data_IF_009003989592
#
_entry.id   IF_009003989592
#
_cell.length_a   1.000
_cell.length_b   1.000
_cell.length_c   1.000
_cell.angle_alpha   90.00
_cell.angle_beta   90.00
_cell.angle_gamma   90.00
#
_symmetry.space_group_name_H-M   'P 1'
#
loop_
_entity.id
_entity.type
_entity.pdbx_description
1 polymer ?
#
# COMPACT_ATOMS: atom_id res chain seq x y z
N UNK A 1 46.03 84.84 -35.25
CA UNK A 1 45.85 83.01 -35.63
C UNK A 1 47.02 83.31 -36.34
N UNK A 2 47.41 82.20 -36.32
CA UNK A 2 49.64 81.68 -35.78
C UNK A 2 49.40 81.51 -37.73
N UNK A 3 50.93 81.92 -37.92
CA UNK A 3 51.13 81.30 -38.93
C UNK A 3 52.98 80.95 -38.62
N UNK A 4 52.93 79.34 -38.85
CA UNK A 4 54.11 78.61 -38.35
C UNK A 4 55.73 78.87 -39.10
N UNK A 5 56.81 79.33 -37.93
CA UNK A 5 58.01 79.48 -38.63
C UNK A 5 58.50 77.99 -38.66
N UNK A 6 58.79 77.39 -39.92
CA UNK A 6 59.13 76.22 -40.29
C UNK A 6 60.28 75.46 -40.32
N UNK A 7 61.10 76.23 -39.78
CA UNK A 7 62.52 76.51 -39.18
C UNK A 7 62.76 75.96 -37.74
N UNK A 8 61.69 75.46 -37.01
CA UNK A 8 62.28 75.40 -35.37
C UNK A 8 62.23 74.09 -35.02
N UNK A 9 61.60 72.69 -36.36
CA UNK A 9 62.02 71.53 -35.97
C UNK A 9 63.40 71.31 -35.79
N UNK A 10 64.13 72.14 -36.73
CA UNK A 10 65.62 71.37 -36.95
C UNK A 10 66.67 72.09 -36.40
N UNK A 11 66.22 72.70 -34.65
CA UNK A 11 66.93 73.65 -34.14
C UNK A 11 67.88 74.56 -34.58
N UNK A 12 67.34 75.00 -35.18
CA UNK A 12 67.90 76.56 -36.12
C UNK A 12 67.47 77.73 -35.66
N UNK A 13 67.98 77.61 -34.19
CA UNK A 13 67.77 79.18 -33.75
C UNK A 13 68.55 80.47 -34.76
N UNK A 14 68.34 81.33 -35.79
CA UNK A 14 68.39 82.13 -36.96
C UNK A 14 68.24 83.29 -35.51
N UNK A 15 69.51 83.45 -35.04
CA UNK A 15 69.80 84.13 -33.99
C UNK A 15 71.79 84.40 -34.09
N UNK A 16 72.07 85.38 -34.80
CA UNK A 16 73.32 86.02 -34.61
C UNK A 16 74.45 86.80 -36.28
N UNK A 17 73.94 87.02 -37.41
CA UNK A 17 74.27 87.42 -38.06
C UNK A 17 74.67 89.15 -37.77
N UNK A 18 74.94 89.56 -36.74
CA UNK A 18 75.24 90.91 -36.20
C UNK A 18 76.38 90.90 -34.69
N UNK A 19 77.14 90.22 -34.88
CA UNK A 19 78.06 89.83 -33.63
C UNK A 19 79.37 90.28 -34.39
N UNK A 20 79.93 91.37 -34.09
CA UNK A 20 81.22 92.07 -34.07
C UNK A 20 82.12 91.08 -33.87
N UNK A 21 83.27 90.36 -34.41
CA UNK A 21 84.11 89.53 -34.18
C UNK A 21 84.68 89.03 -33.06
N UNK A 22 84.52 88.02 -32.19
CA UNK A 22 84.38 88.32 -30.34
C UNK A 22 86.08 88.56 -30.02
N UNK A 23 86.69 89.47 -29.68
CA UNK A 23 87.67 89.34 -29.64
C UNK A 23 87.99 89.42 -27.60
N UNK A 24 87.03 88.33 -27.41
CA UNK A 24 87.44 87.82 -26.15
C UNK A 24 87.48 86.12 -26.31
N UNK A 25 87.38 85.81 -27.24
CA UNK A 25 87.78 84.78 -27.42
C UNK A 25 89.27 84.18 -28.65
N UNK A 26 89.92 85.08 -28.76
CA UNK A 26 90.79 84.83 -29.44
C UNK A 26 91.67 84.11 -28.01
N UNK A 27 91.68 84.93 -26.52
CA UNK A 27 93.21 84.46 -25.76
C UNK A 27 92.35 82.74 -25.12
N UNK A 28 91.56 82.20 -25.20
CA UNK A 28 91.02 80.89 -24.98
C UNK A 28 91.41 79.97 -26.04
N UNK A 29 91.06 80.46 -27.32
CA UNK A 29 91.36 79.66 -28.38
C UNK A 29 92.78 79.66 -28.49
N UNK A 30 93.85 81.05 -28.04
CA UNK A 30 95.00 80.68 -28.10
C UNK A 30 95.63 79.92 -27.27
N UNK A 31 95.28 79.66 -26.10
CA UNK A 31 95.44 79.03 -24.93
C UNK A 31 94.89 77.50 -25.33
N UNK A 32 93.88 77.26 -26.09
CA UNK A 32 93.81 75.94 -26.49
C UNK A 32 94.80 75.13 -27.85
N UNK A 33 95.02 76.44 -28.57
CA UNK A 33 96.14 76.31 -29.72
C UNK A 33 97.23 75.95 -29.46
N UNK A 34 97.87 76.74 -28.35
CA UNK A 34 99.12 76.38 -27.80
C UNK A 34 99.05 75.15 -26.81
N UNK A 35 98.29 74.95 -25.96
CA UNK A 35 98.31 73.58 -25.91
C UNK A 35 98.43 72.48 -26.32
N UNK A 36 97.00 72.57 -27.93
CA UNK A 36 97.80 71.77 -28.82
C UNK A 36 99.05 71.78 -29.64
N UNK A 37 99.45 73.15 -29.31
CA UNK A 37 101.06 72.51 -30.25
C UNK A 37 101.68 72.72 -29.44
N UNK A 38 102.07 72.72 -28.28
CA UNK A 38 102.74 71.97 -26.77
C UNK A 38 102.26 70.56 -26.90
N UNK A 39 101.20 69.66 -27.11
CA UNK A 39 100.80 68.52 -27.29
C UNK A 39 101.58 68.19 -28.78
N UNK A 40 101.35 69.06 -29.68
CA UNK A 40 101.93 68.67 -30.94
C UNK A 40 103.26 68.63 -30.89
N UNK A 41 104.19 69.82 -30.22
CA UNK A 41 105.95 69.67 -29.61
C UNK A 41 106.03 68.51 -28.85
N UNK A 42 105.36 67.67 -27.81
CA UNK A 42 105.97 66.92 -27.03
C UNK A 42 105.45 66.03 -27.79
N UNK A 43 104.76 65.32 -28.82
CA UNK A 43 104.94 63.92 -29.57
C UNK A 43 106.11 64.32 -30.41
N UNK A 44 107.25 64.11 -29.75
CA UNK A 44 108.56 63.64 -30.18
C UNK A 44 108.63 63.16 -31.79
N UNK A 45 109.27 63.91 -32.56
CA UNK A 45 109.54 63.66 -34.01
C UNK A 45 109.95 62.27 -33.94
N UNK A 46 108.75 61.20 -33.92
CA UNK A 46 109.35 60.04 -34.10
C UNK A 46 110.70 59.66 -34.95
N UNK A 47 110.74 60.35 -36.03
CA UNK A 47 111.96 60.37 -36.91
C UNK A 47 113.52 60.85 -36.79
N UNK A 48 113.41 61.63 -35.15
CA UNK A 48 114.61 61.74 -34.79
C UNK A 48 114.79 61.16 -33.32
N UNK A 49 114.50 59.76 -32.96
CA UNK A 49 114.43 59.19 -31.24
C UNK A 49 115.69 58.08 -32.31
N UNK A 50 116.37 58.04 -31.33
CA UNK A 50 117.15 56.51 -31.35
C UNK A 50 116.50 55.40 -30.85
N UNK A 51 116.83 54.28 -31.22
CA UNK A 51 116.69 52.90 -31.58
C UNK A 51 116.14 52.38 -30.19
N UNK A 52 116.64 52.79 -29.32
CA UNK A 52 116.41 52.23 -27.59
C UNK A 52 115.48 53.19 -26.99
N UNK A 53 115.25 55.25 -27.33
CA UNK A 53 114.36 55.41 -27.16
C UNK A 53 112.69 55.26 -28.11
N UNK A 54 113.24 54.90 -29.06
CA UNK A 54 111.76 54.37 -29.79
C UNK A 54 111.57 53.22 -29.16
N UNK A 55 112.08 51.91 -28.88
CA UNK A 55 111.68 51.03 -28.45
C UNK A 55 111.02 51.21 -26.59
N UNK A 56 111.64 52.06 -26.18
CA UNK A 56 111.20 52.54 -24.73
C UNK A 56 109.59 53.28 -25.25
N UNK A 57 109.68 54.38 -25.91
CA UNK A 57 108.21 54.80 -26.20
C UNK A 57 107.32 53.65 -26.94
N UNK A 58 107.85 52.41 -27.42
CA UNK A 58 106.99 51.94 -28.10
C UNK A 58 106.18 50.77 -26.71
N UNK A 59 107.55 50.52 -25.87
CA UNK A 59 106.91 49.75 -24.31
C UNK A 59 106.30 50.64 -23.52
N UNK A 60 106.48 51.97 -22.98
CA UNK A 60 105.22 52.38 -22.35
C UNK A 60 104.13 52.59 -22.87
N UNK A 61 104.13 52.59 -24.36
CA UNK A 61 102.79 53.21 -25.32
C UNK A 61 102.11 51.88 -24.98
N UNK A 62 102.63 50.87 -25.36
CA UNK A 62 101.78 49.35 -25.30
C UNK A 62 101.17 49.00 -23.43
N UNK A 63 102.26 49.40 -22.49
CA UNK A 63 101.94 48.98 -21.34
C UNK A 63 100.69 50.47 -20.77
N UNK A 64 100.52 51.50 -21.48
CA UNK A 64 99.51 52.57 -21.17
C UNK A 64 98.20 51.66 -22.09
N UNK A 65 98.48 51.35 -23.32
CA UNK A 65 97.40 50.50 -23.84
C UNK A 65 97.26 49.11 -22.91
N UNK A 66 97.60 48.34 -22.39
CA UNK A 66 96.95 47.26 -21.75
C UNK A 66 96.49 47.83 -20.69
N UNK A 67 97.24 48.83 -19.64
CA UNK A 67 96.32 48.98 -18.34
C UNK A 67 95.14 50.01 -18.86
N UNK A 68 94.60 50.67 -19.64
CA UNK A 68 93.68 51.08 -19.91
C UNK A 68 92.67 50.13 -20.53
N UNK A 69 93.09 48.91 -21.54
CA UNK A 69 92.05 47.81 -21.62
C UNK A 69 91.97 47.21 -20.24
N UNK A 70 92.75 46.73 -19.25
CA UNK A 70 92.14 46.27 -18.05
C UNK A 70 91.70 46.88 -17.32
N UNK A 71 91.28 48.39 -17.19
CA UNK A 71 90.51 49.52 -16.60
C UNK A 71 89.49 49.15 -17.31
N UNK A 72 88.90 49.17 -18.70
CA UNK A 72 87.85 49.20 -19.35
C UNK A 72 87.33 47.92 -19.55
N UNK A 73 88.07 46.70 -18.33
CA UNK A 73 87.44 45.25 -19.13
C UNK A 73 86.86 44.71 -17.18
N UNK A 74 88.29 45.30 -16.21
CA UNK A 74 87.26 45.58 -15.07
C UNK A 74 86.55 46.59 -14.82
N UNK A 75 86.23 47.55 -15.28
CA UNK A 75 84.54 48.56 -15.01
C UNK A 75 83.63 47.30 -15.58
N UNK A 76 83.93 46.70 -16.76
CA UNK A 76 82.73 46.12 -17.42
C UNK A 76 82.32 44.64 -16.71
N UNK A 77 83.03 43.99 -16.09
CA UNK A 77 83.01 42.87 -15.49
C UNK A 77 82.33 43.66 -13.80
N UNK A 78 82.41 44.68 -13.83
CA UNK A 78 81.79 45.07 -12.39
C UNK A 78 80.72 45.30 -12.68
N UNK A 79 80.21 46.43 -13.66
CA UNK A 79 79.10 46.31 -14.30
C UNK A 79 78.26 44.77 -14.52
N UNK A 80 78.69 43.83 -15.40
CA UNK A 80 77.99 42.87 -15.59
C UNK A 80 77.85 42.54 -14.41
N UNK A 81 78.51 41.96 -13.56
CA UNK A 81 78.25 41.57 -11.95
C UNK A 81 77.58 42.22 -11.21
N UNK A 82 77.11 43.46 -11.07
CA UNK A 82 75.54 44.43 -10.78
C UNK A 82 74.89 43.88 -11.59
N UNK A 83 74.64 43.60 -12.58
CA UNK A 83 73.42 43.47 -13.60
C UNK A 83 72.83 42.23 -13.30
N UNK A 84 74.46 41.21 -13.04
CA UNK A 84 73.83 39.23 -12.86
C UNK A 84 72.99 39.47 -11.40
N UNK A 85 73.59 40.17 -10.42
CA UNK A 85 73.38 40.10 -8.95
C UNK A 85 71.65 40.83 -9.78
N UNK A 86 71.79 41.76 -9.76
CA UNK A 86 70.14 42.91 -9.86
C UNK A 86 69.13 41.67 -10.48
N UNK A 87 69.47 41.43 -11.95
CA UNK A 87 68.79 40.25 -12.43
C UNK A 87 67.81 38.95 -11.52
N UNK A 88 69.24 38.54 -11.02
CA UNK A 88 68.89 37.36 -10.27
C UNK A 88 68.19 37.55 -8.85
N UNK A 89 68.27 39.11 -8.26
CA UNK A 89 66.97 39.40 -7.29
C UNK A 89 66.05 39.74 -7.86
N UNK A 90 65.68 40.25 -8.75
CA UNK A 90 64.44 40.60 -9.41
C UNK A 90 63.69 39.22 -9.84
N UNK A 91 64.24 38.56 -10.08
CA UNK A 91 63.47 36.89 -10.82
C UNK A 91 63.25 36.31 -9.41
N UNK A 92 64.20 36.37 -7.90
CA UNK A 92 63.81 36.00 -7.06
C UNK A 92 62.55 36.45 -6.31
N UNK A 93 62.41 37.43 -6.65
CA UNK A 93 61.16 38.43 -6.13
C UNK A 93 59.95 37.96 -7.03
N UNK A 94 60.38 38.19 -8.07
CA UNK A 94 59.15 37.77 -9.11
C UNK A 94 58.52 36.24 -9.20
N UNK A 95 59.49 35.62 -8.63
CA UNK A 95 58.79 34.08 -8.88
C UNK A 95 58.46 33.73 -6.96
N UNK A 96 58.98 34.40 -6.48
CA UNK A 96 58.50 34.43 -4.80
C UNK A 96 56.54 34.91 -4.83
N UNK A 97 57.01 35.98 -5.35
CA UNK A 97 55.20 36.76 -5.81
C UNK A 97 54.41 35.97 -6.43
N UNK A 98 54.93 35.34 -7.53
CA UNK A 98 53.88 34.24 -7.98
C UNK A 98 53.99 33.07 -7.61
N UNK A 99 54.44 32.36 -6.79
CA UNK A 99 54.12 31.25 -6.18
C UNK A 99 53.32 31.51 -4.75
N UNK A 100 53.34 32.78 -4.46
CA UNK A 100 52.37 33.48 -2.86
C UNK A 100 50.89 33.53 -3.33
N UNK A 101 50.96 34.19 -4.89
CA UNK A 101 49.40 34.55 -5.92
C UNK A 101 49.19 32.95 -5.93
N UNK A 102 49.84 31.78 -6.75
CA UNK A 102 49.12 30.87 -7.18
C UNK A 102 49.14 30.07 -5.69
N UNK A 103 49.51 29.74 -4.67
CA UNK A 103 48.86 29.43 -2.81
C UNK A 103 47.84 29.81 -2.58
N UNK A 104 47.58 31.38 -3.11
CA UNK A 104 46.55 32.36 -2.41
C UNK A 104 45.42 31.52 -3.38
N UNK A 105 45.00 31.60 -4.69
CA UNK A 105 44.52 31.15 -5.69
C UNK A 105 43.99 29.40 -4.96
N UNK A 106 44.74 28.79 -4.91
CA UNK A 106 44.80 27.13 -4.42
C UNK A 106 44.09 27.22 -3.49
N UNK A 107 44.13 27.68 -2.81
CA UNK A 107 43.61 28.05 -1.27
C UNK A 107 42.22 28.69 -1.09
N UNK A 108 42.16 29.86 -1.90
CA UNK A 108 40.81 30.17 -2.15
C UNK A 108 39.76 29.22 -2.75
N UNK A 109 40.25 28.36 -3.67
CA UNK A 109 39.49 27.18 -4.89
C UNK A 109 39.28 26.31 -3.48
N UNK A 110 40.57 25.67 -3.10
CA UNK A 110 39.65 24.77 -2.02
C UNK A 110 38.70 25.09 -1.08
N UNK A 111 39.13 25.91 0.03
CA UNK A 111 38.01 26.88 0.61
C UNK A 111 36.56 27.25 0.06
N UNK A 112 36.20 27.41 -1.09
CA UNK A 112 34.99 27.42 -2.18
C UNK A 112 34.80 25.66 -2.26
N UNK A 113 35.76 24.66 -2.74
CA UNK A 113 35.12 23.47 -3.08
C UNK A 113 34.85 22.33 -1.79
N UNK A 114 35.46 22.73 -0.54
CA UNK A 114 34.74 22.81 0.62
C UNK A 114 33.60 22.81 0.82
N UNK A 115 33.39 24.07 0.72
CA UNK A 115 31.93 25.02 1.04
C UNK A 115 30.73 24.16 0.27
N UNK A 116 31.07 23.84 -1.38
CA UNK A 116 30.15 23.02 -2.45
C UNK A 116 30.00 21.77 -1.62
N UNK A 117 31.26 21.21 -1.73
CA UNK A 117 31.14 19.73 -1.13
C UNK A 117 29.88 19.43 0.04
N UNK A 118 30.39 20.42 0.94
CA UNK A 118 29.84 20.71 2.27
C UNK A 118 28.10 21.02 1.89
N UNK A 119 27.96 21.66 1.45
CA UNK A 119 26.51 21.97 1.05
C UNK A 119 25.46 20.56 0.51
N UNK A 120 26.60 20.04 -0.30
CA UNK A 120 25.66 19.27 -0.83
C UNK A 120 25.74 17.94 -0.50
N UNK A 121 26.82 17.60 0.70
CA UNK A 121 27.07 16.61 1.80
C UNK A 121 25.41 16.69 2.70
N UNK A 122 25.35 18.18 2.90
CA UNK A 122 24.23 18.73 4.31
C UNK A 122 22.23 18.24 2.92
N UNK A 123 23.01 18.80 2.10
CA UNK A 123 21.64 18.42 0.88
C UNK A 123 21.05 17.10 0.97
N UNK A 124 22.08 16.12 0.73
CA UNK A 124 21.94 14.80 0.47
C UNK A 124 21.95 14.18 2.11
N UNK A 125 22.44 14.64 3.14
CA UNK A 125 21.92 14.28 4.57
C UNK A 125 20.33 14.76 4.80
N UNK A 126 19.94 15.80 4.12
CA UNK A 126 18.41 16.37 4.25
C UNK A 126 18.05 15.38 3.66
N UNK A 127 18.33 14.77 2.23
CA UNK A 127 17.10 13.87 1.16
C UNK A 127 16.94 13.01 1.81
N UNK A 128 17.62 12.25 2.67
CA UNK A 128 17.91 10.72 3.54
C UNK A 128 17.40 10.63 4.03
N UNK A 129 17.15 11.69 5.08
CA UNK A 129 16.42 11.69 6.49
C UNK A 129 15.12 12.24 5.90
N UNK A 130 14.85 12.69 4.88
CA UNK A 130 13.56 12.94 4.73
C UNK A 130 12.39 11.91 3.79
N UNK A 131 13.29 11.15 2.82
CA UNK A 131 13.29 9.53 2.71
C UNK A 131 13.11 8.48 3.31
N UNK A 132 14.06 8.71 4.85
CA UNK A 132 13.82 7.68 5.40
C UNK A 132 12.36 7.79 6.27
N UNK A 133 11.82 9.20 6.48
CA UNK A 133 10.73 9.41 7.31
C UNK A 133 9.54 9.22 6.62
N UNK A 134 9.05 9.27 5.11
CA UNK A 134 8.25 8.88 4.53
C UNK A 134 8.10 7.62 4.05
N UNK A 135 9.84 6.89 4.39
CA UNK A 135 9.16 5.31 4.39
C UNK A 135 8.67 4.72 5.69
N UNK A 136 9.11 5.40 6.65
CA UNK A 136 8.44 4.93 7.92
C UNK A 136 6.87 5.59 8.35
N UNK A 137 6.50 6.59 7.64
CA UNK A 137 5.24 7.10 8.15
C UNK A 137 4.47 6.06 6.64
N UNK A 138 5.12 5.61 5.46
CA UNK A 138 4.46 4.92 4.41
C UNK A 138 4.07 3.65 4.97
N UNK A 139 4.98 2.64 6.13
CA UNK A 139 4.98 1.31 7.26
C UNK A 139 4.47 1.55 8.22
N UNK A 140 4.15 2.55 8.38
CA UNK A 140 3.15 3.11 10.05
C UNK A 140 1.48 3.03 9.39
N UNK A 141 1.41 3.79 8.43
CA UNK A 141 0.23 3.75 7.58
C UNK A 141 -0.68 2.05 7.13
N UNK A 142 0.65 1.48 6.31
CA UNK A 142 0.62 -0.53 6.01
C UNK A 142 -0.01 -0.96 7.11
N UNK A 143 1.03 -0.67 8.22
CA UNK A 143 0.73 -1.56 9.84
C UNK A 143 -0.32 -0.97 9.95
N UNK A 144 -1.01 0.00 10.50
CA UNK A 144 -2.31 0.66 10.68
C UNK A 144 -3.26 0.02 9.95
N UNK A 145 -3.37 0.04 8.46
CA UNK A 145 -4.28 -0.92 7.72
C UNK A 145 -4.16 -1.85 7.84
N UNK A 146 -3.32 -3.07 7.54
CA UNK A 146 -3.13 -4.29 8.19
C UNK A 146 -3.56 -4.94 8.68
N UNK A 147 -3.75 -3.64 10.20
CA UNK A 147 -4.39 -4.22 11.47
C UNK A 147 -5.62 -3.85 11.43
N UNK A 148 -5.92 -2.73 10.63
CA UNK A 148 -7.24 -2.66 10.59
C UNK A 148 -8.58 -3.73 10.01
N UNK A 149 -7.23 -4.15 8.60
CA UNK A 149 -8.00 -5.21 7.76
C UNK A 149 -8.73 -6.54 8.45
N UNK A 150 -7.42 -6.89 9.32
CA UNK A 150 -7.23 -8.09 10.40
C UNK A 150 -8.43 -7.76 11.22
N UNK A 151 -8.48 -7.10 11.70
CA UNK A 151 -10.12 -7.29 12.89
C UNK A 151 -11.34 -7.01 12.08
N UNK A 152 -11.28 -6.19 10.90
CA UNK A 152 -12.72 -6.60 10.51
C UNK A 152 -12.67 -7.72 9.65
N UNK A 153 -11.84 -8.27 9.05
CA UNK A 153 -11.88 -9.75 9.01
C UNK A 153 -12.44 -11.11 9.84
N UNK A 154 -11.77 -10.56 10.65
CA UNK A 154 -12.20 -11.47 12.07
C UNK A 154 -13.11 -10.96 12.60
N UNK A 155 -13.85 -10.03 12.41
CA UNK A 155 -15.38 -9.57 12.80
C UNK A 155 -16.47 -10.23 12.23
N UNK A 156 -16.10 -9.58 10.41
CA UNK A 156 -16.76 -10.55 9.86
C UNK A 156 -17.03 -12.15 9.83
N UNK A 157 -15.72 -13.05 9.80
CA UNK A 157 -15.51 -14.01 10.37
C UNK A 157 -16.42 -14.85 11.52
N UNK A 158 -16.28 -13.76 12.59
CA UNK A 158 -17.22 -14.12 13.69
C UNK A 158 -18.67 -14.46 13.82
N UNK A 159 -19.46 -13.10 12.78
CA UNK A 159 -21.06 -12.91 12.21
C UNK A 159 -21.33 -13.83 11.65
N UNK A 160 -20.62 -14.50 11.05
CA UNK A 160 -20.76 -15.32 9.63
C UNK A 160 -20.70 -16.63 10.26
N UNK A 161 -19.71 -16.86 11.23
CA UNK A 161 -20.28 -18.46 12.30
C UNK A 161 -21.46 -18.25 13.22
N UNK A 162 -21.70 -16.73 13.85
CA UNK A 162 -22.88 -16.84 14.39
C UNK A 162 -24.22 -17.31 13.62
N UNK A 163 -24.17 -16.37 12.15
CA UNK A 163 -25.45 -16.76 11.23
C UNK A 163 -25.96 -17.95 11.14
N UNK A 164 -24.37 -18.65 10.33
CA UNK A 164 -24.02 -19.93 10.38
C UNK A 164 -24.88 -21.18 11.41
N UNK A 165 -24.04 -20.86 12.69
CA UNK A 165 -25.02 -21.48 13.58
C UNK A 165 -26.63 -21.32 14.21
N UNK A 166 -26.59 -20.11 13.75
CA UNK A 166 -28.00 -19.89 14.31
C UNK A 166 -29.46 -20.34 13.07
N UNK A 167 -28.81 -20.45 11.33
CA UNK A 167 -29.10 -20.52 10.56
C UNK A 167 -29.57 -22.82 10.59
N UNK A 168 -27.88 -22.87 11.22
CA UNK A 168 -28.27 -24.57 11.63
C UNK A 168 -29.28 -25.47 12.85
N UNK A 169 -29.81 -23.81 14.04
CA UNK A 169 -30.65 -24.14 14.46
C UNK A 169 -32.03 -24.38 14.42
N UNK A 170 -32.28 -23.43 13.01
CA UNK A 170 -33.59 -22.80 12.58
C UNK A 170 -33.92 -23.91 12.43
N UNK A 171 -32.50 -24.47 11.13
CA UNK A 171 -32.59 -26.05 10.25
C UNK A 171 -33.21 -27.01 10.86
N UNK A 172 -33.03 -27.42 12.14
CA UNK A 172 -33.12 -28.60 12.83
C UNK A 172 -34.61 -28.52 13.41
N UNK A 173 -35.16 -27.14 14.13
CA UNK A 173 -36.22 -26.89 14.61
C UNK A 173 -37.20 -26.85 13.65
N UNK A 174 -36.77 -26.79 11.92
CA UNK A 174 -37.90 -27.19 11.46
C UNK A 174 -37.67 -28.57 11.01
N UNK A 175 -36.74 -29.18 10.74
CA UNK A 175 -36.75 -30.74 10.50
C UNK A 175 -37.48 -31.81 11.81
N UNK A 176 -37.48 -30.81 12.91
CA UNK A 176 -38.04 -31.71 14.10
C UNK A 176 -39.23 -31.14 14.18
N UNK A 177 -40.02 -30.67 13.90
CA UNK A 177 -41.51 -30.32 13.39
C UNK A 177 -41.67 -30.90 12.37
N UNK A 178 -41.00 -31.03 10.94
CA UNK A 178 -41.29 -32.24 9.84
C UNK A 178 -41.52 -33.47 10.23
N UNK A 179 -40.36 -34.04 11.05
CA UNK A 179 -40.71 -35.52 11.63
C UNK A 179 -42.25 -35.39 12.39
N UNK A 180 -41.88 -34.68 13.54
CA UNK A 180 -43.42 -34.69 14.15
C UNK A 180 -44.27 -34.85 13.27
N UNK A 181 -45.11 -33.90 12.03
CA UNK A 181 -46.49 -33.94 11.02
C UNK A 181 -45.78 -35.20 10.81
N UNK A 182 -44.88 -35.83 9.79
CA UNK A 182 -44.65 -36.83 8.92
C UNK A 182 -45.59 -38.53 10.35
N UNK A 183 -45.08 -38.05 11.40
CA UNK A 183 -45.46 -39.38 12.02
C UNK A 183 -47.11 -39.28 12.60
N UNK A 184 -47.27 -38.08 12.16
CA UNK A 184 -48.86 -37.63 12.80
C UNK A 184 -49.96 -38.07 11.36
N UNK A 185 -49.19 -37.94 10.40
CA UNK A 185 -49.89 -38.01 9.65
C UNK A 185 -49.62 -39.67 9.29
N UNK A 186 -48.44 -40.13 9.50
CA UNK A 186 -48.50 -41.63 9.17
C UNK A 186 -49.48 -42.27 10.38
N UNK A 187 -49.61 -42.21 11.85
CA UNK A 187 -50.51 -42.50 12.44
C UNK A 187 -52.23 -42.51 11.99
N UNK A 188 -52.32 -41.38 11.32
CA UNK A 188 -53.95 -41.18 10.38
C UNK A 188 -53.86 -41.72 9.68
N UNK A 189 -53.35 -42.33 8.70
CA UNK A 189 -53.08 -42.48 8.19
C UNK A 189 -53.35 -44.35 8.01
N UNK A 190 -52.94 -44.52 8.76
CA UNK A 190 -53.02 -46.39 9.23
C UNK A 190 -54.29 -46.53 10.48
N UNK A 191 -55.08 -45.28 11.15
CA UNK A 191 -56.00 -45.68 11.79
C UNK A 191 -56.93 -44.98 10.79
N UNK A 192 -56.78 -44.54 9.70
CA UNK A 192 -58.23 -44.34 8.25
C UNK A 192 -58.47 -45.67 7.63
N UNK A 193 -57.03 -46.68 7.32
CA UNK A 193 -56.73 -47.60 6.77
C UNK A 193 -57.17 -49.02 7.89
N UNK A 194 -57.09 -49.39 8.91
CA UNK A 194 -57.83 -49.70 9.71
C UNK A 194 -59.34 -49.50 9.80
N UNK A 195 -59.71 -48.53 9.97
CA UNK A 195 -61.23 -48.23 9.73
C UNK A 195 -62.26 -48.75 7.97
N UNK A 196 -61.07 -48.65 6.97
CA UNK A 196 -61.53 -49.21 6.18
C UNK A 196 -61.66 -50.21 6.14
N UNK A 197 -60.55 -51.14 6.61
CA UNK A 197 -60.88 -52.48 6.57
C UNK A 197 -61.52 -53.05 7.43
N UNK A 198 -62.29 -52.66 8.53
CA UNK A 198 -62.90 -52.90 9.45
C UNK A 198 -64.53 -52.88 9.02
N UNK A 199 -64.55 -51.85 8.09
CA UNK A 199 -65.80 -51.61 7.22
C UNK A 199 -65.80 -52.27 6.40
N UNK A 200 -65.10 -52.90 5.89
CA UNK A 200 -64.66 -54.05 4.72
C UNK A 200 -65.57 -55.09 4.91
N UNK A 201 -65.16 -55.32 6.31
CA UNK A 201 -65.02 -56.72 6.66
C UNK A 201 -66.83 -56.52 7.46
N UNK A 202 -67.13 -55.39 8.07
CA UNK A 202 -68.31 -55.61 8.15
C UNK A 202 -69.42 -55.57 7.08
N UNK A 203 -69.07 -55.16 5.84
CA UNK A 203 -69.75 -54.65 4.30
C UNK A 203 -69.87 -56.40 3.95
N UNK A 204 -68.26 -57.15 4.32
CA UNK A 204 -68.13 -59.03 3.72
C UNK A 204 -69.71 -59.40 4.43
N UNK A 205 -69.54 -59.09 6.35
CA UNK A 205 -70.43 -60.10 6.93
C UNK A 205 -71.94 -60.02 6.84
N UNK A 206 -72.45 -58.37 6.19
CA UNK A 206 -73.90 -57.86 5.91
C UNK A 206 -73.94 -58.77 4.58
N UNK A 207 -72.85 -58.95 3.55
CA UNK A 207 -73.34 -59.44 2.58
C UNK A 207 -73.78 -60.75 2.43
N UNK A 208 -72.98 -61.81 3.61
CA UNK A 208 -73.05 -63.37 3.83
C UNK A 208 -74.24 -63.53 4.28
N UNK A 209 -74.72 -62.55 5.41
CA UNK A 209 -76.16 -62.54 6.24
C UNK A 209 -76.92 -62.26 5.22
N UNK A 210 -76.54 -60.97 4.04
CA UNK A 210 -77.75 -61.53 2.94
C UNK A 210 -77.84 -62.61 1.79
N UNK A 211 -77.14 -63.14 1.83
CA UNK A 211 -76.75 -64.38 0.98
C UNK A 211 -77.25 -65.16 1.69
N UNK A 212 -77.13 -65.84 2.80
CA UNK A 212 -77.70 -66.64 3.94
C UNK A 212 -79.45 -66.89 3.88
N UNK A 213 -79.70 -65.52 3.75
CA UNK A 213 -80.96 -65.16 4.11
C UNK A 213 -82.00 -65.47 2.40
N UNK A 214 -81.17 -64.67 1.03
CA UNK A 214 -81.60 -65.26 0.32
C UNK A 214 -81.63 -66.99 -0.36
N UNK A 215 -80.62 -67.79 0.48
CA UNK A 215 -80.50 -68.72 0.67
C UNK A 215 -82.20 -69.47 1.34
N UNK A 216 -81.99 -68.97 2.39
CA UNK A 216 -83.40 -69.40 3.24
C UNK A 216 -84.78 -69.00 2.40
N UNK A 217 -84.58 -67.81 1.96
CA UNK A 217 -85.94 -67.61 0.58
C UNK A 217 -85.82 -68.38 -0.26
N UNK A 218 -85.12 -68.77 -1.38
CA UNK A 218 -84.82 -69.71 -2.25
C UNK A 218 -85.80 -71.15 -2.08
N UNK A 219 -84.96 -72.15 -0.58
CA UNK A 219 -85.96 -72.69 -0.21
C UNK A 219 -87.19 -72.82 0.43
N UNK A 220 -87.49 -71.69 1.38
CA UNK A 220 -88.75 -71.70 1.38
C UNK A 220 -89.81 -71.54 -0.33
N UNK A 221 -89.32 -70.68 -0.89
CA UNK A 221 -89.87 -70.73 -2.01
C UNK A 221 -89.93 -72.21 -2.74
N UNK A 222 -88.94 -72.97 -2.97
CA UNK A 222 -88.92 -74.17 -3.74
C UNK A 222 -90.37 -75.09 -2.65
N UNK A 223 -89.91 -75.18 -1.55
CA UNK A 223 -90.89 -75.94 -0.81
C UNK A 223 -92.06 -75.33 -0.81
N UNK A 224 -92.93 -74.41 -1.58
CA UNK A 224 -93.97 -74.37 -1.80
C UNK A 224 -94.34 -73.90 -3.34
N UNK A 225 -93.62 -74.45 -4.45
CA UNK A 225 -93.76 -74.98 -5.75
C UNK A 225 -94.29 -76.22 -5.69
N UNK A 226 -94.80 -76.67 -6.78
CA UNK A 226 -95.25 -77.49 -7.29
C UNK A 226 -94.46 -78.23 -8.49
N UNK A 227 -94.41 -79.60 -8.81
CA UNK A 227 -93.81 -79.95 -9.78
C UNK A 227 -93.88 -78.84 -11.14
N UNK A 228 -94.68 -78.44 -11.37
CA UNK A 228 -95.06 -77.48 -12.67
C UNK A 228 -94.93 -75.61 -12.71
N UNK A 229 -93.99 -75.40 -11.33
CA UNK A 229 -93.84 -74.41 -10.83
C UNK A 229 -95.02 -73.13 -10.69
N UNK A 230 -96.04 -73.84 -10.14
CA UNK A 230 -97.04 -73.31 -9.63
C UNK A 230 -97.45 -72.58 -7.97
N UNK A 231 -98.00 -71.93 -7.36
CA UNK A 231 -97.93 -71.63 -5.67
C UNK A 231 -98.51 -72.56 -5.18
N UNK A 232 -98.25 -73.17 -4.26
CA UNK A 232 -99.05 -74.46 -3.64
C UNK A 232 -100.15 -73.74 -2.42
N UNK A 233 -101.10 -73.29 -2.84
CA UNK A 233 -101.96 -72.53 -2.00
C UNK A 233 -102.27 -72.21 -0.22
N UNK A 234 -100.68 -71.56 0.07
CA UNK A 234 -100.61 -71.52 1.26
C UNK A 234 -100.07 -69.98 1.27
N UNK A 235 -100.83 -69.51 1.92
CA UNK A 235 -100.09 -68.03 1.99
C UNK A 235 -98.89 -67.79 2.49
N UNK A 236 -97.99 -66.63 1.94
CA UNK A 236 -96.70 -66.39 2.27
C UNK A 236 -96.52 -65.39 3.13
N UNK A 237 -96.09 -65.49 4.26
CA UNK A 237 -95.96 -64.84 5.26
C UNK A 237 -94.86 -64.19 5.47
N UNK A 238 -94.05 -63.27 5.10
CA UNK A 238 -93.14 -62.87 4.88
C UNK A 238 -92.17 -62.67 6.37
N UNK A 239 -91.29 -62.65 6.92
CA UNK A 239 -90.45 -62.86 7.89
C UNK A 239 -90.22 -61.76 9.24
N UNK A 240 -91.35 -60.72 9.11
CA UNK A 240 -91.41 -59.61 9.78
C UNK A 240 -92.67 -59.87 10.27
N UNK A 241 -93.70 -60.99 9.94
CA UNK A 241 -94.74 -61.83 10.94
C UNK A 241 -94.72 -62.45 11.97
N UNK A 242 -93.25 -63.42 11.39
CA UNK A 242 -92.75 -64.45 12.41
C UNK A 242 -92.34 -63.57 13.73
N UNK A 243 -91.54 -62.75 13.50
CA UNK A 243 -90.89 -61.63 14.77
C UNK A 243 -91.86 -60.89 15.57
N UNK A 244 -93.20 -60.17 14.68
CA UNK A 244 -94.34 -59.88 15.27
C UNK A 244 -95.03 -60.50 16.60
N UNK A 245 -95.19 -62.17 15.53
CA UNK A 245 -95.74 -63.33 16.59
C UNK A 245 -95.13 -63.44 17.65
N UNK A 246 -93.98 -63.65 17.64
CA UNK A 246 -93.29 -64.04 18.65
C UNK A 246 -92.87 -63.08 19.90
N UNK A 247 -93.32 -61.85 19.49
CA UNK A 247 -93.10 -60.56 20.40
C UNK A 247 -94.52 -60.09 21.16
N UNK A 248 -95.39 -60.39 20.83
CA UNK A 248 -96.90 -61.02 21.20
C UNK A 248 -97.18 -61.71 21.73
N UNK A 249 -96.57 -62.46 21.80
CA UNK A 249 -96.29 -63.97 22.31
C UNK A 249 -95.75 -64.04 23.20
N UNK A 250 -94.59 -63.40 23.48
CA UNK A 250 -93.58 -62.89 25.16
C UNK A 250 -94.65 -62.18 26.08
N UNK A 251 -95.04 -61.30 24.99
CA UNK A 251 -95.73 -60.15 26.46
C UNK A 251 -97.22 -60.52 26.49
N UNK A 252 -97.56 -61.60 25.78
CA UNK A 252 -98.76 -62.36 26.26
C UNK A 252 -98.68 -63.22 27.93
N UNK A 253 -97.22 -63.66 27.60
CA UNK A 253 -96.86 -64.83 28.64
C UNK A 253 -96.65 -63.88 30.29
N UNK A 254 -95.50 -62.53 29.92
CA UNK A 254 -95.65 -61.63 30.60
C UNK A 254 -96.81 -61.26 31.44
N UNK A 255 -97.79 -60.31 31.01
CA UNK A 255 -99.15 -60.87 31.33
C UNK A 255 -99.66 -61.61 31.96
N UNK A 256 -99.44 -62.74 31.83
CA UNK A 256 -100.29 -63.97 32.36
C UNK A 256 -99.86 -63.83 33.81
N UNK A 257 -98.36 -63.61 33.70
CA UNK A 257 -97.22 -63.80 35.08
C UNK A 257 -97.55 -62.95 36.25
N UNK A 258 -98.22 -61.44 35.58
CA UNK A 258 -98.22 -60.37 36.30
C UNK A 258 -99.72 -60.70 36.88
N UNK A 259 -100.98 -61.51 36.14
CA UNK A 259 -101.80 -61.31 36.84
C UNK A 259 -102.14 -62.01 37.83
N UNK A 260 -101.56 -63.45 37.88
CA UNK A 260 -101.07 -64.46 38.87
C UNK A 260 -100.21 -64.25 39.82
N UNK A 261 -99.75 -62.94 39.94
CA UNK A 261 -99.04 -62.68 41.07
C UNK A 261 -99.72 -61.37 42.26
N UNK A 262 -100.82 -60.83 41.27
CA UNK A 262 -101.85 -59.77 41.82
C UNK A 262 -102.69 -60.88 42.60
N UNK A 263 -103.27 -62.06 42.14
CA UNK A 263 -104.28 -62.92 42.48
C UNK A 263 -103.53 -63.49 43.91
N UNK A 264 -102.36 -63.58 43.91
CA UNK A 264 -101.86 -64.48 45.14
C UNK A 264 -101.39 -63.86 46.26
N UNK A 265 -101.60 -61.88 45.65
CA UNK A 265 -101.52 -60.96 47.04
C UNK A 265 -102.67 -60.45 47.62
N UNK A 266 -104.03 -60.39 46.91
CA UNK A 266 -104.97 -60.66 47.53
C UNK A 266 -105.71 -61.85 48.66
N UNK A 267 -105.09 -63.18 47.96
CA UNK A 267 -105.79 -64.40 48.69
C UNK A 267 -104.77 -64.11 50.40
N UNK A 268 -103.73 -62.97 50.22
CA UNK A 268 -102.69 -63.29 51.38
C UNK A 268 -103.53 -62.48 52.58
N UNK A 269 -103.81 -61.23 51.89
CA UNK A 269 -104.82 -60.21 52.63
C UNK A 269 -105.60 -60.69 53.43
N UNK A 270 -106.61 -61.54 52.90
CA UNK A 270 -107.90 -61.87 53.22
C UNK A 270 -107.66 -62.51 54.43
N UNK A 271 -106.63 -63.63 54.76
CA UNK A 271 -106.00 -64.40 56.05
C UNK A 271 -105.72 -64.68 57.04
N UNK A 272 -105.44 -62.34 57.22
CA UNK A 272 -105.14 -62.12 58.37
C UNK A 272 -106.36 -61.47 58.89
N UNK A 273 -107.71 -61.60 58.39
CA UNK A 273 -109.01 -61.15 58.79
C UNK A 273 -109.49 -62.58 60.06
N UNK A 274 -109.50 -63.60 60.26
CA UNK A 274 -109.47 -64.38 61.55
C UNK A 274 -108.34 -65.32 61.90
N UNK A 275 -108.55 -65.29 63.10
CA UNK A 275 -109.18 -65.11 64.30
C UNK A 275 -107.70 -64.85 65.75
N UNK A 276 -108.38 -65.02 66.84
CA UNK A 276 -109.93 -64.55 67.65
C UNK A 276 -109.51 -63.44 69.08
N UNK A 277 -110.42 -62.79 68.90
CA UNK A 277 -110.29 -62.25 70.48
C UNK A 277 -111.09 -62.97 71.52
N UNK A 278 -110.24 -63.18 72.96
CA UNK A 278 -110.83 -62.97 73.96
C UNK A 278 -111.23 -63.79 74.85
N UNK A 279 -111.77 -64.56 75.96
CA UNK A 279 -111.84 -64.38 77.43
C UNK A 279 -111.58 -65.86 77.91
N UNK A 280 -110.66 -65.82 79.23
CA UNK A 280 -110.82 -65.72 80.50
C UNK A 280 -111.18 -66.71 81.18
N UNK A 281 -111.01 -67.47 82.03
CA UNK A 281 -111.14 -67.94 83.46
C UNK A 281 -109.63 -68.86 83.46
#
# INVERSE_FOLDING_TARGET
MAEKNFLSWVGFKGEGSDQPAPAENALERIRQLESQLSDMRSRRDITSLTKEEFEILATETAMSIIKSAQAREAKANSAAQKIINESTREIKEKLESAETKAKAILSAAENRGRKYLQAAEDDADELRSNAEAEAEETLNESTREATQLTSAARRESQKMIENAASQIIDYRGWLSSAISEAERLHRSQNASLNAAEQAIQQTRQKLQHAFDRLAELQMDINANLDAANKPAGKTFVSGKGKQQALAAERQQIAARKAAAKKEAANKRAANKKKSPAKKKK
#
